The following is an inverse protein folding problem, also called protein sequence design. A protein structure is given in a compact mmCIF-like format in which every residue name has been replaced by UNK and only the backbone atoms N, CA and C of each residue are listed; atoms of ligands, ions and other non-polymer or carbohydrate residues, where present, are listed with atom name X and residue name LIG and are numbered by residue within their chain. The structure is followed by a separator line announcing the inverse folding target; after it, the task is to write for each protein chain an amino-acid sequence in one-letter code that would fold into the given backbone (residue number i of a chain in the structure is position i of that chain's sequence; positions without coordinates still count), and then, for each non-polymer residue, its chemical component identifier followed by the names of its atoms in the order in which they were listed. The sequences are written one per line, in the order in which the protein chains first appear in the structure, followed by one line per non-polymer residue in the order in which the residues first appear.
data_IF_495555385843
#
_entry.id   IF_495555385843
#
_cell.length_a   1.000
_cell.length_b   1.000
_cell.length_c   1.000
_cell.angle_alpha   90.00
_cell.angle_beta   90.00
_cell.angle_gamma   90.00
#
_symmetry.space_group_name_H-M   'P 1'
#
loop_
_entity.id
_entity.type
_entity.pdbx_description
1 polymer ?
#
# COMPACT_ATOMS: atom_id res chain seq x y z
N UNK A 1 -3.78 -19.30 0.37
CA UNK A 1 -2.87 -18.60 1.26
C UNK A 1 -3.59 -17.54 1.87
N UNK A 2 -4.45 -16.97 2.42
CA UNK A 2 -5.42 -15.71 2.91
C UNK A 2 -3.87 -14.74 4.02
N UNK A 3 -3.78 -13.41 3.16
CA UNK A 3 -3.03 -12.38 3.58
C UNK A 3 -3.65 -11.04 3.17
N UNK A 4 -3.42 -10.33 3.87
CA UNK A 4 -4.47 -9.12 3.96
C UNK A 4 -3.21 -7.67 4.25
N UNK A 5 -3.09 -6.85 3.54
CA UNK A 5 -2.51 -5.89 3.48
C UNK A 5 -3.99 -4.85 3.85
N UNK A 6 -3.31 -3.54 4.93
CA UNK A 6 -3.84 -2.78 5.92
C UNK A 6 -3.09 -1.59 6.11
N UNK A 7 -4.02 -0.59 5.07
CA UNK A 7 -2.68 0.52 5.26
C UNK A 7 -4.08 1.89 5.92
N UNK A 8 -3.26 2.65 6.63
CA UNK A 8 -3.40 3.67 7.12
C UNK A 8 -3.49 5.09 6.45
N UNK A 9 -4.40 4.95 5.87
CA UNK A 9 -5.33 6.42 4.42
C UNK A 9 -4.85 7.68 4.98
N UNK A 10 -4.89 7.61 6.93
CA UNK A 10 -5.50 9.32 6.99
C UNK A 10 -3.48 9.55 7.60
N UNK A 11 -2.81 8.53 7.36
CA UNK A 11 -1.06 8.54 7.36
C UNK A 11 -0.70 8.69 6.24
N UNK A 12 -1.09 7.80 5.48
CA UNK A 12 -0.56 7.99 3.83
C UNK A 12 -0.07 9.39 2.79
N UNK A 13 0.93 9.53 3.06
CA UNK A 13 1.25 10.77 2.15
C UNK A 13 1.24 10.58 0.36
N UNK A 14 0.79 9.26 0.24
CA UNK A 14 1.00 8.34 -1.28
C UNK A 14 2.21 8.90 -1.60
N UNK A 15 3.22 8.66 -1.37
CA UNK A 15 4.72 8.51 -1.75
C UNK A 15 4.81 7.36 -2.69
N UNK A 16 4.37 6.53 -3.02
CA UNK A 16 4.62 5.66 -3.60
C UNK A 16 5.32 4.50 -3.44
N UNK A 17 6.51 4.70 -2.67
CA UNK A 17 7.09 3.58 -2.10
C UNK A 17 6.54 2.26 -2.37
N UNK A 18 5.45 1.93 -1.98
CA UNK A 18 5.19 0.62 -2.11
C UNK A 18 5.33 -0.39 -3.09
N UNK A 19 4.74 0.57 -3.75
CA UNK A 19 4.08 0.05 -5.13
C UNK A 19 5.72 -0.02 -5.95
N UNK A 20 6.31 0.84 -5.87
CA UNK A 20 7.70 0.15 -6.15
C UNK A 20 8.73 -0.29 -5.69
N UNK A 21 8.55 -1.04 -4.60
CA UNK A 21 9.15 -2.13 -3.83
C UNK A 21 8.54 -3.63 -3.87
N UNK A 22 7.23 -3.45 -4.63
CA UNK A 22 6.33 -4.66 -4.65
C UNK A 22 7.17 -5.36 -6.06
N UNK A 23 7.59 -6.63 -5.81
CA UNK A 23 8.32 -7.36 -6.70
C UNK A 23 7.18 -8.44 -8.01
N UNK A 24 6.11 -8.30 -7.53
CA UNK A 24 4.93 -8.56 -8.02
C UNK A 24 3.72 -8.07 -8.58
N UNK A 25 4.02 -6.45 -8.64
CA UNK A 25 2.89 -5.51 -8.60
C UNK A 25 1.43 -5.56 -8.04
N UNK A 26 1.51 -6.01 -7.00
CA UNK A 26 0.24 -6.37 -6.67
C UNK A 26 -0.17 -5.28 -5.63
N UNK A 27 0.43 -3.98 -5.85
CA UNK A 27 -0.34 -2.32 -5.38
C UNK A 27 -0.22 -1.57 -6.12
N UNK A 28 -1.32 -1.08 -5.88
CA UNK A 28 -1.60 0.34 -7.30
C UNK A 28 -2.05 1.76 -6.47
N UNK A 29 -0.92 2.33 -6.50
CA UNK A 29 -1.74 3.96 -6.29
C UNK A 29 -2.21 4.69 -7.33
N UNK A 30 -2.94 5.26 -7.19
CA UNK A 30 -3.92 6.41 -7.82
C UNK A 30 -5.17 7.66 -7.32
N UNK A 31 -5.31 8.21 -7.81
CA UNK A 31 -6.59 9.10 -7.42
C UNK A 31 -7.59 9.04 -8.54
N UNK A 32 -8.42 9.67 -8.18
CA UNK A 32 -9.89 10.23 -8.80
C UNK A 32 -9.54 11.67 -9.13
N UNK A 33 -9.88 12.00 -10.40
CA UNK A 33 -9.98 13.43 -11.17
C UNK A 33 -11.40 14.14 -10.60
N UNK A 34 -10.83 15.11 -9.47
CA UNK A 34 -11.85 15.60 -9.39
C UNK A 34 -13.32 16.35 -10.02
N UNK A 35 -13.05 16.29 -11.19
CA UNK A 35 -13.86 16.88 -12.21
C UNK A 35 -14.81 15.88 -13.14
N UNK A 36 -13.86 14.73 -13.77
CA UNK A 36 -14.44 13.08 -14.70
C UNK A 36 -14.67 12.48 -13.48
N UNK A 37 -14.01 12.38 -11.99
CA UNK A 37 -14.34 10.83 -11.37
C UNK A 37 -13.71 9.91 -12.04
N UNK A 38 -12.35 10.05 -12.88
CA UNK A 38 -11.28 9.04 -13.72
C UNK A 38 -10.36 8.48 -12.94
N UNK A 39 -9.65 7.21 -13.18
CA UNK A 39 -8.51 6.76 -12.33
C UNK A 39 -7.25 7.80 -13.09
N UNK A 40 -7.22 8.66 -12.45
CA UNK A 40 -5.52 9.48 -12.56
C UNK A 40 -4.31 9.05 -11.68
N UNK A 41 -3.33 9.22 -12.10
CA UNK A 41 -2.41 8.78 -11.87
C UNK A 41 -1.32 10.12 -11.23
N UNK A 42 -1.86 11.17 -10.95
CA UNK A 42 -1.31 12.19 -11.02
C UNK A 42 -1.61 12.48 -9.30
N UNK A 43 -0.20 13.25 -8.66
CA UNK A 43 -0.74 13.59 -7.30
C UNK A 43 -1.15 14.95 -7.59
N UNK A 44 -2.27 14.98 -6.38
CA UNK A 44 -3.12 16.35 -6.52
C UNK A 44 -2.69 16.88 -5.09
N UNK A 45 -2.08 18.19 -4.79
CA UNK A 45 -1.62 18.35 -3.40
C UNK A 45 -0.90 17.41 -2.91
N UNK A 46 0.02 16.57 -3.17
CA UNK A 46 1.11 16.23 -2.68
C UNK A 46 0.47 14.71 -1.85
N UNK A 47 -1.08 14.37 -1.99
CA UNK A 47 -1.28 12.85 -1.58
C UNK A 47 -1.82 12.13 -2.56
N UNK A 48 -2.20 11.12 -2.81
CA UNK A 48 -2.34 10.46 -3.69
C UNK A 48 -3.35 9.47 -3.07
N UNK A 49 -4.31 9.67 -2.97
CA UNK A 49 -6.31 9.12 -2.34
C UNK A 49 -6.20 7.54 -1.68
N UNK A 50 -5.91 6.84 -2.78
CA UNK A 50 -6.62 5.51 -3.01
C UNK A 50 -5.31 4.35 -3.12
N UNK A 51 -5.11 3.54 -2.50
CA UNK A 51 -3.78 2.24 -2.62
C UNK A 51 -5.20 0.90 -2.74
N UNK A 52 -4.74 0.76 -4.22
CA UNK A 52 -5.46 -0.96 -3.92
C UNK A 52 -4.45 -1.94 -4.23
N UNK A 53 -4.92 -3.40 -3.59
CA UNK A 53 -4.04 -4.30 -3.35
C UNK A 53 -5.13 -5.27 -4.29
N UNK A 54 -4.27 -5.71 -4.86
CA UNK A 54 -4.34 -7.33 -5.85
C UNK A 54 -3.66 -8.42 -5.56
N UNK A 55 -4.92 -8.77 -4.41
CA UNK A 55 -4.99 -10.16 -3.31
C UNK A 55 -4.57 -10.92 -4.02
N UNK A 56 -4.92 -11.20 -5.43
CA UNK A 56 -4.38 -12.36 -6.19
C UNK A 56 -2.88 -12.48 -6.38
N UNK A 57 -2.27 -11.49 -6.61
CA UNK A 57 -0.91 -10.90 -6.42
C UNK A 57 -0.18 -11.43 -5.97
N UNK A 58 -0.79 -10.99 -4.43
CA UNK A 58 0.05 -10.65 -3.32
C UNK A 58 0.70 -12.08 -2.72
N UNK A 59 1.80 -11.75 -2.63
CA UNK A 59 2.48 -12.81 -1.86
C UNK A 59 2.65 -13.26 -0.56
N UNK A 60 2.17 -11.96 0.23
CA UNK A 60 2.84 -11.91 1.83
C UNK A 60 3.89 -11.57 1.73
N UNK A 61 5.00 -11.12 1.23
CA UNK A 61 5.91 -10.63 1.41
C UNK A 61 6.85 -9.89 2.23
N UNK A 62 5.73 -8.98 2.79
CA UNK A 62 6.03 -7.90 3.82
C UNK A 62 7.34 -6.47 3.23
N UNK A 63 7.27 -6.73 1.82
CA UNK A 63 8.45 -5.26 0.95
C UNK A 63 7.79 -4.31 1.30
N UNK A 64 6.19 -4.52 1.15
CA UNK A 64 5.78 -3.16 1.41
C UNK A 64 5.73 -2.40 2.56
N UNK A 65 5.92 -3.34 3.69
CA UNK A 65 5.94 -2.82 5.10
C UNK A 65 7.18 -2.01 5.59
N UNK A 66 8.61 -2.51 5.16
CA UNK A 66 9.93 -2.32 5.29
C UNK A 66 10.02 -1.05 4.06
N UNK A 67 9.37 -0.49 3.01
CA UNK A 67 9.58 0.58 2.20
C UNK A 67 8.36 1.36 2.64
N UNK A 68 7.98 1.76 3.42
CA UNK A 68 6.95 2.35 3.95
C UNK A 68 7.79 3.49 5.14
N UNK A 69 8.37 4.71 4.84
CA UNK A 69 9.01 5.39 5.23
C UNK A 69 8.18 6.23 6.66
N UNK A 70 6.66 6.00 6.80
CA UNK A 70 5.31 6.60 7.98
C UNK A 70 5.29 4.92 8.41
N UNK A 71 5.39 3.86 8.26
CA UNK A 71 5.03 2.76 9.03
C UNK A 71 3.35 2.67 9.15
N UNK A 72 2.97 2.90 7.45
CA UNK A 72 1.36 2.94 8.01
C UNK A 72 0.87 1.74 7.18
N UNK A 73 1.67 0.37 6.93
CA UNK A 73 1.24 -0.57 6.33
C UNK A 73 1.48 -1.57 6.97
N UNK A 74 0.90 -2.34 7.01
CA UNK A 74 0.46 -3.41 7.78
C UNK A 74 -0.01 -5.09 7.41
N UNK A 75 0.80 -6.04 7.55
CA UNK A 75 0.41 -7.18 6.76
C UNK A 75 -0.10 -8.53 7.71
N UNK A 76 -1.23 -8.98 7.73
CA UNK A 76 -1.50 -9.53 8.65
C UNK A 76 -1.72 -11.04 7.64
N UNK A 77 -1.52 -12.10 8.21
CA UNK A 77 -2.01 -13.50 7.99
C UNK A 77 -1.85 -14.61 9.11
N UNK A 78 -2.60 -15.88 8.39
CA UNK A 78 -3.04 -16.76 9.37
C UNK A 78 -1.86 -17.51 9.89
N UNK A 79 -0.43 -17.65 9.36
CA UNK A 79 0.05 -18.55 9.51
C UNK A 79 1.70 -18.09 9.76
N UNK A 80 2.12 -17.61 11.25
CA UNK A 80 3.28 -17.95 11.57
C UNK A 80 4.55 -16.91 11.00
N UNK A 81 4.49 -15.87 10.51
CA UNK A 81 5.79 -14.95 11.24
C UNK A 81 5.32 -13.37 11.89
N UNK A 82 5.30 -13.40 12.96
CA UNK A 82 5.10 -11.78 13.91
C UNK A 82 5.30 -10.63 12.47
N UNK A 83 4.17 -9.98 12.83
CA UNK A 83 4.01 -8.93 12.95
C UNK A 83 5.26 -8.23 12.34
N UNK A 84 5.67 -7.25 11.61
CA UNK A 84 6.30 -6.01 11.40
C UNK A 84 6.59 -5.61 12.03
N UNK A 85 7.92 -5.37 13.03
CA UNK A 85 8.15 -3.85 14.11
C UNK A 85 7.20 -2.84 13.93
N UNK A 86 6.15 -2.23 14.45
CA UNK A 86 5.87 -0.86 14.17
C UNK A 86 7.36 -0.16 14.64
N UNK A 87 7.82 0.35 13.86
CA UNK A 87 9.01 1.09 14.57
C UNK A 87 8.71 2.27 14.98
N UNK A 88 8.56 2.56 16.42
CA UNK A 88 8.37 3.66 17.32
C UNK A 88 8.76 5.28 16.98
#
# INVERSE_FOLDING_TARGET
MAFSVHVNMSRCTGCGNCVTACPVDALELWTLDPVTNEKIYQVQDGVSVHLDVKKELCAGCGVCVEACPYDVIQLCGTELRTPAPVKS
#
